data_IF_880630588283
#
_entry.id   IF_880630588283
#
_cell.length_a   1.000
_cell.length_b   1.000
_cell.length_c   1.000
_cell.angle_alpha   90.00
_cell.angle_beta   90.00
_cell.angle_gamma   90.00
#
_symmetry.space_group_name_H-M   'P 1'
#
loop_
_entity.id
_entity.type
_entity.pdbx_description
1 polymer ?
#
# COMPACT_ATOMS: atom_id res chain seq x y z
N UNK A 1 17.96 -10.52 -14.33
CA UNK A 1 18.61 -12.22 -13.36
C UNK A 1 20.02 -12.50 -14.39
N UNK A 2 19.84 -12.43 -15.92
CA UNK A 2 20.83 -13.10 -16.19
C UNK A 2 22.93 -12.63 -16.34
N UNK A 3 22.94 -11.54 -16.35
CA UNK A 3 24.12 -11.25 -15.95
C UNK A 3 24.61 -11.62 -14.68
N UNK A 4 24.14 -12.74 -13.30
CA UNK A 4 24.32 -13.34 -12.25
C UNK A 4 24.89 -14.26 -12.60
N UNK A 5 24.34 -14.99 -13.60
CA UNK A 5 24.36 -16.50 -13.55
C UNK A 5 25.57 -17.22 -13.48
N UNK A 6 26.71 -16.67 -14.01
CA UNK A 6 28.01 -17.03 -13.54
C UNK A 6 28.79 -17.15 -12.07
N UNK A 7 28.21 -16.04 -11.41
CA UNK A 7 28.60 -15.87 -9.98
C UNK A 7 27.70 -16.65 -9.25
N UNK A 8 26.03 -17.05 -9.70
CA UNK A 8 25.47 -17.74 -8.60
C UNK A 8 25.99 -19.34 -8.90
N UNK A 9 26.99 -19.73 -10.32
CA UNK A 9 26.80 -21.47 -10.18
C UNK A 9 28.40 -21.35 -9.54
N UNK A 10 28.98 -20.61 -9.46
CA UNK A 10 30.13 -20.32 -8.66
C UNK A 10 30.21 -20.64 -6.74
N UNK A 11 29.28 -19.78 -6.62
CA UNK A 11 28.68 -19.76 -5.02
C UNK A 11 28.09 -21.13 -4.83
N UNK A 12 27.70 -21.90 -6.04
CA UNK A 12 26.79 -23.31 -5.90
C UNK A 12 28.05 -24.83 -5.61
N UNK A 13 29.49 -23.89 -6.19
CA UNK A 13 30.61 -25.00 -5.81
C UNK A 13 30.90 -25.96 -4.36
N UNK A 14 30.40 -26.67 -4.21
CA UNK A 14 31.08 -27.04 -2.97
C UNK A 14 30.01 -27.15 -1.52
N UNK A 15 28.67 -26.33 -1.72
CA UNK A 15 28.29 -26.42 -0.48
C UNK A 15 26.07 -26.38 -0.65
N UNK A 16 25.79 -26.53 -2.49
CA UNK A 16 24.62 -26.68 -2.35
C UNK A 16 24.16 -28.09 -2.60
N UNK A 17 23.76 -28.85 -1.51
CA UNK A 17 23.04 -30.49 -1.50
C UNK A 17 21.96 -30.40 -1.61
N UNK A 18 21.49 -31.82 -1.58
CA UNK A 18 19.91 -31.97 -1.30
C UNK A 18 19.05 -31.24 -0.29
N UNK A 19 19.83 -31.04 0.94
CA UNK A 19 18.68 -30.42 1.75
C UNK A 19 18.87 -29.23 1.46
N UNK A 20 20.45 -28.31 0.78
CA UNK A 20 19.63 -27.13 0.36
C UNK A 20 18.72 -26.68 -0.34
N UNK A 21 18.78 -27.92 -1.19
CA UNK A 21 17.60 -27.59 -2.44
C UNK A 21 16.27 -27.89 -1.48
N UNK A 22 15.92 -29.01 -1.23
CA UNK A 22 14.75 -29.11 -0.39
C UNK A 22 14.08 -27.60 0.55
N UNK A 23 15.27 -26.97 1.25
CA UNK A 23 14.26 -25.45 1.79
C UNK A 23 14.61 -24.37 0.73
N UNK A 24 15.19 -24.16 -0.42
CA UNK A 24 15.12 -23.66 -1.10
C UNK A 24 13.98 -23.76 -2.10
N UNK A 25 13.48 -25.15 -1.94
CA UNK A 25 11.96 -25.58 -2.80
C UNK A 25 11.12 -24.67 -1.92
N UNK A 26 10.78 -25.31 -0.60
CA UNK A 26 9.86 -24.58 0.23
C UNK A 26 9.79 -23.01 0.19
N UNK A 27 10.99 -22.48 0.06
CA UNK A 27 11.13 -21.11 0.42
C UNK A 27 10.78 -20.39 -1.31
N UNK A 28 10.77 -21.11 -2.59
CA UNK A 28 10.24 -20.77 -3.55
C UNK A 28 8.72 -20.92 -3.67
N UNK A 29 8.12 -22.27 -3.30
CA UNK A 29 6.71 -22.58 -3.60
C UNK A 29 6.04 -21.45 -2.63
N UNK A 30 6.82 -21.22 -1.30
CA UNK A 30 5.88 -20.19 -0.55
C UNK A 30 5.83 -18.53 -0.98
N UNK A 31 7.24 -18.47 -1.84
CA UNK A 31 6.86 -16.86 -2.39
C UNK A 31 6.10 -16.75 -4.17
N UNK A 32 5.76 -18.20 -4.43
CA UNK A 32 5.02 -18.41 -5.62
C UNK A 32 3.40 -18.38 -5.31
N UNK A 33 2.86 -19.08 -3.84
CA UNK A 33 1.92 -18.51 -3.19
C UNK A 33 1.75 -17.43 -2.97
N UNK A 34 2.22 -16.65 -2.14
CA UNK A 34 2.15 -15.15 -2.13
C UNK A 34 1.96 -14.72 -3.30
N UNK A 35 2.55 -14.70 -4.43
CA UNK A 35 2.75 -14.11 -5.59
C UNK A 35 1.07 -14.61 -5.79
N UNK A 36 0.38 -15.42 -5.89
CA UNK A 36 -0.58 -15.96 -6.87
C UNK A 36 -1.95 -15.16 -5.21
N UNK A 37 -1.32 -15.06 -4.26
CA UNK A 37 -2.62 -14.71 -3.42
C UNK A 37 -2.81 -12.90 -3.34
N UNK A 38 -1.49 -12.44 -3.69
CA UNK A 38 -1.29 -10.88 -3.92
C UNK A 38 -2.19 -10.36 -5.01
N UNK A 39 -1.74 -11.38 -6.40
CA UNK A 39 -2.30 -11.38 -7.62
C UNK A 39 -4.37 -11.39 -7.63
N UNK A 40 -4.76 -12.36 -6.45
CA UNK A 40 -6.33 -12.80 -6.29
C UNK A 40 -6.49 -11.80 -5.12
N UNK A 41 -6.07 -11.21 -4.29
CA UNK A 41 -6.45 -10.30 -3.58
C UNK A 41 -6.68 -8.79 -4.55
N UNK A 42 -5.89 -8.95 -5.58
CA UNK A 42 -5.56 -7.10 -6.23
C UNK A 42 -6.63 -7.18 -7.67
N UNK A 43 -7.13 -8.17 -7.96
CA UNK A 43 -8.35 -8.04 -8.73
C UNK A 43 -9.35 -7.92 -7.55
N UNK A 44 -9.93 -8.98 -6.62
CA UNK A 44 -10.65 -8.70 -6.02
C UNK A 44 -10.87 -6.98 -5.25
N UNK A 45 -10.09 -6.40 -4.99
CA UNK A 45 -9.91 -4.67 -5.08
C UNK A 45 -10.28 -4.37 -6.28
N UNK A 46 -10.29 -4.29 -7.47
CA UNK A 46 -10.49 -3.91 -8.60
C UNK A 46 -11.63 -3.91 -8.92
N UNK A 47 -12.08 -5.37 -8.65
CA UNK A 47 -13.80 -5.50 -8.81
C UNK A 47 -14.73 -4.26 -8.20
N UNK A 48 -14.06 -4.50 -6.48
CA UNK A 48 -14.76 -3.82 -5.61
C UNK A 48 -14.57 -2.08 -5.75
N UNK A 49 -13.33 -1.63 -6.90
CA UNK A 49 -13.31 -0.27 -7.06
C UNK A 49 -14.02 0.22 -8.15
N UNK A 50 -14.54 -0.78 -9.18
CA UNK A 50 -15.57 -0.26 -10.03
C UNK A 50 -16.60 0.73 -10.38
N UNK A 51 -17.22 0.80 -9.23
CA UNK A 51 -18.46 1.93 -8.88
C UNK A 51 -17.73 3.48 -8.47
N UNK A 52 -16.44 3.13 -7.97
CA UNK A 52 -15.17 4.32 -7.87
C UNK A 52 -14.32 4.85 -8.65
N UNK A 53 -14.33 4.50 -10.03
CA UNK A 53 -13.29 4.29 -11.10
C UNK A 53 -12.99 6.28 -11.32
N UNK A 54 -13.87 6.78 -11.25
CA UNK A 54 -13.51 8.28 -11.34
C UNK A 54 -13.17 8.95 -10.16
N UNK A 55 -13.50 8.84 -9.34
CA UNK A 55 -12.81 9.14 -8.14
C UNK A 55 -11.19 8.58 -7.58
N UNK A 56 -11.08 7.17 -8.16
CA UNK A 56 -9.67 6.93 -7.76
C UNK A 56 -8.94 7.65 -9.14
N UNK A 57 -9.16 7.78 -10.35
CA UNK A 57 -8.88 9.02 -11.75
C UNK A 57 -8.43 10.24 -11.21
N UNK A 58 -9.41 10.56 -10.46
CA UNK A 58 -9.60 11.86 -10.04
C UNK A 58 -8.07 12.18 -9.26
N UNK A 59 -8.05 11.50 -7.43
CA UNK A 59 -7.02 11.42 -7.17
C UNK A 59 -5.25 11.16 -7.80
N UNK A 60 -5.52 10.05 -8.58
CA UNK A 60 -4.28 9.70 -9.04
C UNK A 60 -3.92 10.32 -10.28
N UNK A 61 -4.87 12.04 -10.35
CA UNK A 61 -4.58 13.34 -11.54
C UNK A 61 -3.75 14.08 -10.42
N UNK A 62 -3.56 14.03 -8.68
CA UNK A 62 -2.88 14.78 -8.05
C UNK A 62 -0.99 13.91 -8.09
N UNK A 63 -0.17 15.23 -8.47
CA UNK A 63 1.15 15.02 -8.75
C UNK A 63 1.75 14.15 -8.17
N UNK A 64 2.35 13.00 -7.79
CA UNK A 64 3.09 12.31 -6.57
C UNK A 64 2.06 11.21 -5.99
N UNK A 65 0.84 11.23 -6.63
CA UNK A 65 -0.40 9.96 -6.14
C UNK A 65 -0.36 8.86 -6.94
N UNK A 66 -0.03 7.77 -6.64
CA UNK A 66 -0.13 6.82 -7.38
C UNK A 66 -1.20 5.91 -7.12
N UNK A 67 -1.63 5.18 -8.55
CA UNK A 67 -3.05 4.43 -8.80
C UNK A 67 -3.71 3.90 -7.58
N UNK A 68 -2.35 3.07 -6.43
CA UNK A 68 -2.33 2.03 -5.75
C UNK A 68 -2.84 3.04 -4.27
N UNK A 69 -1.71 4.02 -4.33
CA UNK A 69 -2.18 5.43 -3.16
C UNK A 69 -3.75 5.71 -3.24
N UNK A 70 -4.01 6.32 -4.45
CA UNK A 70 -5.52 6.46 -4.11
C UNK A 70 -6.62 5.45 -4.36
N UNK A 71 -6.46 4.18 -4.67
CA UNK A 71 -7.05 3.35 -4.77
C UNK A 71 -7.29 3.11 -2.70
N UNK A 72 -6.29 2.88 -1.98
CA UNK A 72 -6.17 2.83 -0.20
C UNK A 72 -6.84 4.60 0.20
N UNK A 73 -6.89 5.45 -0.68
CA UNK A 73 -7.80 6.70 0.15
C UNK A 73 -8.80 6.61 -0.23
N UNK A 74 -9.35 5.78 -1.19
CA UNK A 74 -10.96 6.07 -1.60
C UNK A 74 -11.57 4.54 -0.78
N UNK A 75 -10.54 3.49 -0.74
CA UNK A 75 -11.20 2.10 0.36
C UNK A 75 -11.82 3.25 1.81
N UNK A 76 -10.42 3.94 2.39
CA UNK A 76 -10.20 4.24 3.65
C UNK A 76 -11.29 5.22 4.34
N UNK A 77 -11.66 6.04 2.97
CA UNK A 77 -12.52 7.67 3.18
C UNK A 77 -14.23 6.88 2.81
N UNK A 78 -14.38 5.80 2.03
CA UNK A 78 -15.65 5.39 1.18
C UNK A 78 -15.79 6.13 0.26
N UNK A 79 -15.21 7.12 -0.75
CA UNK A 79 -15.46 7.87 -1.39
C UNK A 79 -16.29 8.72 -1.30
N UNK A 80 -17.20 8.90 0.03
CA UNK A 80 -18.54 9.48 0.08
C UNK A 80 -18.32 10.73 0.72
N UNK A 81 -17.63 11.66 -0.05
CA UNK A 81 -17.60 13.37 0.56
C UNK A 81 -18.19 14.03 1.40
N UNK A 82 -20.02 13.20 1.18
CA UNK A 82 -20.76 14.34 1.86
C UNK A 82 -20.63 13.47 3.67
N UNK A 83 -19.75 12.84 4.23
CA UNK A 83 -19.26 12.18 5.46
C UNK A 83 -18.26 13.56 6.02
N UNK A 84 -17.59 14.34 4.79
CA UNK A 84 -16.91 15.19 5.15
C UNK A 84 -17.29 16.49 4.73
N UNK A 85 -17.96 17.29 5.41
CA UNK A 85 -18.55 18.43 4.96
C UNK A 85 -17.85 19.33 4.35
N UNK A 86 -16.41 19.55 4.85
CA UNK A 86 -15.44 20.72 4.19
C UNK A 86 -13.98 19.69 4.18
N UNK A 87 -13.39 20.12 3.10
CA UNK A 87 -11.83 19.10 3.13
C UNK A 87 -11.11 19.18 4.64
N UNK A 88 -11.40 20.62 5.38
CA UNK A 88 -10.54 20.59 6.66
C UNK A 88 -11.32 19.52 7.66
N UNK A 89 -12.45 18.70 7.30
CA UNK A 89 -13.37 17.79 8.45
C UNK A 89 -12.32 16.43 7.57
N UNK A 90 -11.99 16.29 6.25
CA UNK A 90 -11.18 14.90 6.11
C UNK A 90 -9.76 14.88 6.57
N UNK A 91 -8.74 16.31 6.42
CA UNK A 91 -7.66 16.29 7.02
C UNK A 91 -7.98 16.52 8.45
N UNK A 92 -8.92 16.73 9.32
CA UNK A 92 -9.18 16.66 10.50
C UNK A 92 -8.86 15.52 11.34
N UNK A 93 -9.46 14.23 9.95
CA UNK A 93 -9.87 12.89 9.96
C UNK A 93 -8.53 11.93 9.51
N UNK A 94 -8.12 12.17 9.07
CA UNK A 94 -6.47 11.83 8.21
C UNK A 94 -5.49 12.21 9.71
N UNK A 95 -5.92 12.82 10.68
CA UNK A 95 -4.85 13.73 11.68
C UNK A 95 -3.81 14.63 11.22
N UNK A 96 -4.44 15.24 9.42
CA UNK A 96 -3.13 16.45 9.10
C UNK A 96 -3.77 17.56 9.31
N UNK A 97 -4.81 17.80 10.02
CA UNK A 97 -5.33 19.07 11.24
C UNK A 97 -4.26 19.28 12.31
N UNK A 98 -3.60 20.82 12.28
CA UNK A 98 -3.08 20.96 13.48
C UNK A 98 -3.87 20.61 14.54
N UNK A 99 -3.17 20.37 15.62
CA UNK A 99 -3.88 19.41 17.01
C UNK A 99 -4.17 21.64 17.85
N UNK A 100 -5.79 21.59 17.56
CA UNK A 100 -6.28 22.37 18.75
C UNK A 100 -6.90 22.41 19.71
N UNK A 101 -5.93 22.19 20.97
CA UNK A 101 -6.26 22.19 22.48
C UNK A 101 -6.93 23.46 22.86
N UNK A 102 -8.52 22.83 22.74
CA UNK A 102 -9.21 24.07 23.39
C UNK A 102 -9.88 23.74 24.78
N UNK A 103 -9.02 24.27 26.45
CA UNK A 103 -9.59 23.76 27.43
C UNK A 103 -10.11 24.93 28.15
N UNK A 104 -10.92 25.15 28.76
CA UNK A 104 -11.94 26.27 29.77
C UNK A 104 -11.59 27.46 28.72
N UNK A 105 -12.10 27.59 27.39
CA UNK A 105 -12.02 28.64 26.55
C UNK A 105 -10.59 29.19 25.78
N UNK A 106 -9.75 28.44 26.00
CA UNK A 106 -8.33 29.30 25.95
C UNK A 106 -7.83 28.51 24.64
N UNK A 107 -7.60 28.94 23.65
CA UNK A 107 -7.06 28.46 22.39
C UNK A 107 -5.68 28.63 22.72
N UNK A 108 -4.72 27.37 22.47
CA UNK A 108 -3.74 27.16 22.74
C UNK A 108 -2.90 27.04 21.05
N UNK A 109 -2.60 27.20 20.06
CA UNK A 109 -2.03 27.18 18.74
C UNK A 109 -1.11 25.52 19.39
N UNK A 110 -1.03 24.74 18.36
CA UNK A 110 -0.11 23.72 18.69
C UNK A 110 1.44 24.10 17.74
N UNK A 111 2.49 23.68 18.24
CA UNK A 111 3.89 24.23 17.39
C UNK A 111 4.34 25.69 18.20
N UNK A 112 5.16 25.17 19.03
CA UNK A 112 6.47 25.88 19.30
C UNK A 112 7.75 25.33 19.56
#
# INVERSE_FOLDING_TARGET
>A
MRAKIPQLKEALYGHFGAHHAFVARQIIDHIDYLDSAIGALTEEIRERLIPFESAVALVSSIPGISATTAQVIIAETGGDMSRFPTAGHLCAWAGLAPASYESAGKRKPAGS
#
